data_IF_551711792414
#
_entry.id   IF_551711792414
#
_cell.length_a   1.000
_cell.length_b   1.000
_cell.length_c   1.000
_cell.angle_alpha   90.00
_cell.angle_beta   90.00
_cell.angle_gamma   90.00
#
_symmetry.space_group_name_H-M   'P 1'
#
loop_
_entity.id
_entity.type
_entity.pdbx_description
1 polymer ?
#
# COMPACT_ATOMS: atom_id res chain seq x y z
N UNK A 1 24.64 -44.23 -29.09
CA UNK A 1 24.58 -44.21 -28.06
C UNK A 1 24.69 -43.27 -26.97
N UNK A 2 25.98 -42.93 -26.98
CA UNK A 2 26.29 -41.77 -25.26
C UNK A 2 25.59 -40.31 -26.04
N UNK A 3 25.45 -40.27 -27.46
CA UNK A 3 25.06 -38.90 -28.06
C UNK A 3 23.66 -38.51 -27.63
N UNK A 4 22.30 -39.07 -27.64
CA UNK A 4 21.74 -39.51 -27.30
C UNK A 4 21.66 -38.34 -25.87
N UNK A 5 22.24 -38.96 -24.73
CA UNK A 5 22.62 -38.33 -23.47
C UNK A 5 22.83 -36.86 -23.59
N UNK A 6 24.08 -36.85 -24.23
CA UNK A 6 24.02 -35.35 -23.94
C UNK A 6 23.36 -34.18 -24.82
N UNK A 7 21.85 -34.85 -25.82
CA UNK A 7 21.11 -34.13 -25.93
C UNK A 7 20.79 -32.97 -25.16
N UNK A 8 19.99 -33.80 -24.14
CA UNK A 8 19.60 -33.00 -23.34
C UNK A 8 20.11 -31.98 -22.50
N UNK A 9 21.80 -32.02 -21.97
CA UNK A 9 22.63 -31.31 -21.44
C UNK A 9 23.64 -31.29 -22.05
N UNK A 10 23.42 -29.90 -23.05
CA UNK A 10 24.79 -30.18 -23.97
C UNK A 10 26.24 -30.09 -23.59
N UNK A 11 26.28 -31.36 -23.09
CA UNK A 11 27.66 -31.82 -22.56
C UNK A 11 28.72 -31.10 -23.08
N UNK A 12 29.29 -30.20 -23.15
CA UNK A 12 30.50 -29.28 -23.35
C UNK A 12 31.61 -30.41 -22.79
N UNK A 13 33.03 -29.99 -23.54
CA UNK A 13 33.88 -30.43 -22.65
C UNK A 13 34.77 -29.44 -22.23
N UNK A 14 35.63 -29.97 -21.46
CA UNK A 14 36.33 -28.97 -20.76
C UNK A 14 36.18 -27.79 -20.26
N UNK A 15 36.59 -26.64 -21.02
CA UNK A 15 36.23 -25.74 -20.74
C UNK A 15 34.38 -24.76 -21.09
N UNK A 16 34.11 -25.81 -21.95
CA UNK A 16 32.72 -25.66 -22.06
C UNK A 16 31.84 -25.75 -20.87
N UNK A 17 32.09 -26.51 -20.83
CA UNK A 17 31.34 -27.11 -18.91
C UNK A 17 31.39 -26.07 -18.45
N UNK A 18 32.65 -25.48 -17.85
CA UNK A 18 32.72 -24.32 -17.02
C UNK A 18 31.73 -23.13 -17.47
N UNK A 19 32.17 -22.84 -18.76
CA UNK A 19 30.90 -21.72 -19.17
C UNK A 19 29.84 -21.61 -18.80
N UNK A 20 29.21 -22.77 -19.39
CA UNK A 20 27.77 -23.35 -18.95
C UNK A 20 27.57 -23.32 -17.30
N UNK A 21 28.71 -24.00 -16.35
CA UNK A 21 28.03 -23.41 -15.35
C UNK A 21 28.08 -22.17 -14.68
N UNK A 22 28.73 -21.33 -15.54
CA UNK A 22 29.04 -19.87 -14.80
C UNK A 22 27.84 -19.17 -15.57
N UNK A 23 27.05 -19.44 -16.60
CA UNK A 23 26.03 -19.17 -17.23
C UNK A 23 25.03 -19.09 -16.14
N UNK A 24 24.90 -20.46 -16.52
CA UNK A 24 24.07 -20.79 -15.10
C UNK A 24 23.78 -20.38 -13.90
N UNK A 25 24.88 -19.90 -13.00
CA UNK A 25 24.86 -19.44 -11.99
C UNK A 25 24.82 -17.93 -12.13
N UNK A 26 25.27 -16.81 -13.57
CA UNK A 26 24.80 -15.72 -14.03
C UNK A 26 22.82 -15.38 -14.04
N UNK A 27 22.45 -16.40 -14.14
CA UNK A 27 21.01 -16.74 -15.18
C UNK A 27 20.57 -16.79 -13.25
N UNK A 28 20.63 -17.74 -12.10
CA UNK A 28 20.40 -17.74 -10.75
C UNK A 28 20.48 -16.68 -9.95
N UNK A 29 21.60 -15.75 -10.20
CA UNK A 29 21.86 -14.96 -9.40
C UNK A 29 21.39 -14.03 -10.06
N UNK A 30 20.78 -13.40 -11.07
CA UNK A 30 19.76 -12.64 -12.04
C UNK A 30 18.74 -12.86 -11.76
N UNK A 31 18.17 -13.81 -11.23
CA UNK A 31 16.61 -14.56 -11.13
C UNK A 31 16.74 -13.68 -9.61
N UNK A 32 17.66 -14.43 -8.77
CA UNK A 32 17.14 -13.70 -6.97
C UNK A 32 17.43 -12.65 -6.88
N UNK A 33 18.31 -11.77 -7.75
CA UNK A 33 18.27 -10.70 -7.51
C UNK A 33 16.78 -9.80 -7.90
N UNK A 34 16.37 -9.96 -9.13
CA UNK A 34 15.11 -9.51 -9.36
C UNK A 34 13.87 -9.73 -8.33
N UNK A 35 14.27 -10.83 -7.71
CA UNK A 35 13.06 -11.43 -7.06
C UNK A 35 13.21 -11.20 -5.43
N UNK A 36 14.65 -10.19 -5.29
CA UNK A 36 14.64 -9.77 -4.25
C UNK A 36 14.06 -8.71 -4.03
N UNK A 37 14.31 -7.72 -5.92
CA UNK A 37 13.92 -6.17 -5.54
C UNK A 37 12.38 -6.21 -5.60
N UNK A 38 12.24 -7.43 -6.42
CA UNK A 38 10.34 -6.90 -6.25
C UNK A 38 9.76 -7.19 -4.79
N UNK A 39 10.31 -8.14 -3.98
CA UNK A 39 9.79 -8.46 -3.11
C UNK A 39 9.91 -6.97 -2.42
N UNK A 40 11.04 -6.11 -2.15
CA UNK A 40 11.12 -5.26 -1.35
C UNK A 40 10.56 -4.07 -1.94
N UNK A 41 9.88 -4.37 -3.28
CA UNK A 41 9.30 -3.00 -3.63
C UNK A 41 7.78 -3.63 -3.24
N UNK A 42 7.51 -4.55 -3.57
CA UNK A 42 5.98 -5.03 -2.67
C UNK A 42 5.77 -4.44 -1.29
N UNK A 43 6.69 -5.19 -0.41
CA UNK A 43 6.93 -4.62 0.65
C UNK A 43 6.73 -3.20 1.40
N UNK A 44 7.66 -2.48 0.22
CA UNK A 44 7.31 -0.82 0.41
C UNK A 44 6.08 -0.56 0.08
N UNK A 45 5.35 -0.62 -0.70
CA UNK A 45 3.83 -0.57 -1.22
C UNK A 45 3.11 -1.06 -0.06
N UNK A 46 3.50 -1.92 0.09
CA UNK A 46 2.27 -2.56 1.22
C UNK A 46 2.52 -1.96 2.92
N UNK A 47 3.95 -1.36 3.16
CA UNK A 47 4.01 -0.09 4.03
C UNK A 47 3.20 0.93 4.08
N UNK A 48 3.65 1.47 2.19
CA UNK A 48 2.91 2.41 2.28
C UNK A 48 1.48 2.65 2.29
N UNK A 49 0.76 1.39 1.69
CA UNK A 49 -0.60 1.13 2.13
C UNK A 49 -1.31 1.16 3.15
N UNK A 50 -0.46 0.78 3.93
CA UNK A 50 -0.80 0.96 6.02
C UNK A 50 -0.88 2.03 6.15
N UNK A 51 0.24 2.95 5.85
CA UNK A 51 0.16 4.92 6.36
C UNK A 51 -1.19 5.02 5.63
N UNK A 52 -1.55 5.07 4.58
CA UNK A 52 -2.26 5.58 3.64
C UNK A 52 -3.44 5.45 4.47
N UNK A 53 -3.84 4.11 4.86
CA UNK A 53 -5.18 3.42 5.48
C UNK A 53 -5.19 4.06 6.75
N UNK A 54 -4.02 4.15 7.55
CA UNK A 54 -3.81 4.63 9.11
C UNK A 54 -4.35 5.92 8.82
N UNK A 55 -4.09 7.47 7.98
CA UNK A 55 -4.34 8.32 7.52
C UNK A 55 -5.37 8.37 7.21
N UNK A 56 -6.26 8.08 6.00
CA UNK A 56 -7.59 7.81 6.33
C UNK A 56 -8.37 7.79 7.07
N UNK A 57 -8.07 6.71 8.02
CA UNK A 57 -8.97 6.60 9.74
C UNK A 57 -8.80 7.67 10.42
N UNK A 58 -7.57 8.45 10.16
CA UNK A 58 -7.61 9.51 11.08
C UNK A 58 -8.63 11.14 10.88
N UNK A 59 -8.30 10.62 9.61
CA UNK A 59 -9.15 12.04 8.90
C UNK A 59 -10.48 11.88 9.13
N UNK A 60 -10.91 10.71 9.23
CA UNK A 60 -12.07 10.18 9.22
C UNK A 60 -13.35 10.64 10.46
N UNK A 61 -11.95 10.03 11.38
CA UNK A 61 -12.25 10.33 12.74
C UNK A 61 -12.59 11.97 12.94
N UNK A 62 -11.22 12.68 12.54
CA UNK A 62 -11.56 14.47 12.36
C UNK A 62 -12.88 14.66 11.80
N UNK A 63 -13.29 14.04 10.65
CA UNK A 63 -13.87 14.46 9.95
C UNK A 63 -15.47 14.47 10.47
N UNK A 64 -15.87 13.26 11.70
CA UNK A 64 -16.68 12.94 12.17
C UNK A 64 -17.25 13.82 13.57
N UNK A 65 -15.53 14.30 13.66
CA UNK A 65 -15.78 14.91 15.25
C UNK A 65 -16.19 16.11 14.72
N UNK A 66 -15.65 16.67 13.45
CA UNK A 66 -16.65 18.23 13.15
C UNK A 66 -18.19 18.39 12.69
N UNK A 67 -17.68 17.11 12.07
CA UNK A 67 -19.91 17.39 11.89
C UNK A 67 -20.65 17.09 12.85
N UNK A 68 -20.36 16.07 14.20
CA UNK A 68 -20.87 16.17 15.50
C UNK A 68 -20.58 17.81 15.93
N UNK A 69 -19.45 18.61 15.61
CA UNK A 69 -19.52 19.78 16.55
C UNK A 69 -20.40 20.68 15.70
N UNK A 70 -20.56 20.54 14.26
CA UNK A 70 -20.94 20.99 13.42
C UNK A 70 -23.08 21.27 13.98
N UNK A 71 -23.07 19.83 13.98
CA UNK A 71 -24.40 19.61 14.92
C UNK A 71 -25.26 20.35 16.06
N UNK A 72 -23.46 19.72 16.56
CA UNK A 72 -24.36 20.92 18.23
C UNK A 72 -24.01 22.35 17.94
N UNK A 73 -23.63 22.46 17.47
CA UNK A 73 -23.16 24.42 16.95
C UNK A 73 -24.70 24.92 16.53
N UNK A 74 -25.06 24.19 15.32
CA UNK A 74 -26.71 24.26 14.50
C UNK A 74 -27.67 23.95 15.72
N UNK A 75 -27.71 23.29 16.54
CA UNK A 75 -28.39 22.95 17.98
C UNK A 75 -28.74 24.34 18.57
N UNK A 76 -27.51 24.45 19.33
CA UNK A 76 -27.43 25.79 19.85
C UNK A 76 -28.01 27.30 19.30
N UNK A 77 -27.74 27.07 17.94
CA UNK A 77 -28.46 28.27 17.19
C UNK A 77 -29.74 28.59 17.00
N UNK A 78 -30.31 27.66 16.86
CA UNK A 78 -32.04 26.86 16.72
C UNK A 78 -32.36 27.31 18.11
N UNK A 79 -31.51 26.98 19.10
CA UNK A 79 -32.56 27.22 20.82
C UNK A 79 -31.95 28.42 20.92
N UNK A 80 -30.93 29.45 20.70
CA UNK A 80 -31.22 30.64 20.58
C UNK A 80 -31.71 31.73 19.37
N UNK A 81 -31.68 31.26 18.80
CA UNK A 81 -32.93 32.08 18.11
C UNK A 81 -34.41 31.28 18.32
N UNK A 82 -34.78 30.17 18.88
CA UNK A 82 -36.23 30.04 19.51
C UNK A 82 -36.38 30.79 20.78
N UNK A 83 -35.56 31.19 21.71
CA UNK A 83 -35.33 31.89 22.65
C UNK A 83 -35.45 33.62 22.36
N UNK A 84 -34.89 33.94 21.33
CA UNK A 84 -34.81 35.14 21.35
C UNK A 84 -36.38 35.92 20.42
N UNK A 85 -37.05 34.94 19.65
CA UNK A 85 -38.07 34.93 19.32
C UNK A 85 -39.71 34.93 20.55
N UNK A 86 -39.12 34.30 21.31
CA UNK A 86 -39.87 34.65 22.26
C UNK A 86 -39.50 35.44 23.43
N UNK A 87 -38.90 36.27 23.68
CA UNK A 87 -38.42 37.16 24.25
C UNK A 87 -38.78 38.48 23.74
N UNK A 88 -39.13 38.64 21.81
CA UNK A 88 -39.78 39.25 21.08
C UNK A 88 -40.81 39.48 21.25
N UNK A 89 -41.32 37.90 21.25
CA UNK A 89 -43.26 38.09 21.69
C UNK A 89 -43.60 38.38 22.78
N UNK A 90 -42.62 38.28 23.89
CA UNK A 90 -42.91 38.43 25.17
C UNK A 90 -43.16 40.41 25.03
N UNK A 91 -42.53 40.88 24.27
CA UNK A 91 -42.58 42.23 24.56
C UNK A 91 -42.92 43.35 23.94
N UNK A 92 -44.03 42.36 23.27
CA UNK A 92 -44.98 42.75 21.71
C UNK A 92 -46.54 43.09 22.77
#
# INVERSE_FOLDING_TARGET
>A
MEEEKTREFPEPEGSGTEQYLEEMQRIFAAREATYQKRKQEYEQKSQELQKIQTELGRQYQSLEGQKQELASAQQKLAEQEAAHRKEQEALQ
#
